data_IF_177401942554
#
_entry.id   IF_177401942554
#
_cell.length_a   1.000
_cell.length_b   1.000
_cell.length_c   1.000
_cell.angle_alpha   90.00
_cell.angle_beta   90.00
_cell.angle_gamma   90.00
#
_symmetry.space_group_name_H-M   'P 1'
#
loop_
_entity.id
_entity.type
_entity.pdbx_description
1 polymer ?
#
# COMPACT_ATOMS: atom_id res chain seq x y z
N UNK A 1 -1.53 -7.58 32.43
CA UNK A 1 -0.87 -8.19 31.14
C UNK A 1 -0.15 -7.16 30.56
N UNK A 2 1.65 -7.73 30.69
CA UNK A 2 2.49 -6.67 29.90
C UNK A 2 1.68 -6.50 28.83
N UNK A 3 1.41 -5.78 28.16
CA UNK A 3 1.58 -5.40 26.50
C UNK A 3 2.75 -5.92 25.49
N UNK A 4 3.08 -6.50 24.94
CA UNK A 4 3.56 -7.65 24.26
C UNK A 4 4.60 -6.35 23.25
N UNK A 5 5.38 -6.47 23.47
CA UNK A 5 6.22 -4.90 22.47
C UNK A 5 5.34 -5.41 20.72
N UNK A 6 5.77 -4.54 20.06
CA UNK A 6 5.06 -4.34 18.99
C UNK A 6 5.79 -5.41 17.83
N UNK A 7 6.97 -5.52 18.28
CA UNK A 7 8.31 -6.04 17.36
C UNK A 7 7.64 -7.78 17.89
N UNK A 8 7.47 -8.34 19.00
CA UNK A 8 6.92 -9.52 19.84
C UNK A 8 5.68 -9.97 19.26
N UNK A 9 5.03 -9.25 18.58
CA UNK A 9 3.66 -9.46 17.97
C UNK A 9 3.81 -10.17 16.57
N UNK A 10 5.12 -9.77 15.69
CA UNK A 10 5.05 -10.63 14.37
C UNK A 10 5.82 -12.39 14.77
N UNK A 11 5.69 -13.46 13.80
CA UNK A 11 6.24 -14.40 13.49
C UNK A 11 7.55 -14.24 13.40
N UNK A 12 8.24 -15.37 13.92
CA UNK A 12 9.49 -15.22 13.48
C UNK A 12 10.11 -14.72 11.93
N UNK A 13 9.19 -15.38 10.84
CA UNK A 13 9.70 -15.08 9.40
C UNK A 13 9.40 -13.40 9.55
N UNK A 14 8.52 -13.06 9.77
CA UNK A 14 8.42 -11.45 9.52
C UNK A 14 9.32 -11.02 10.58
N UNK A 15 9.69 -10.94 11.17
CA UNK A 15 10.71 -10.48 12.77
C UNK A 15 11.87 -10.19 11.46
N UNK A 16 12.51 -12.14 10.88
CA UNK A 16 13.50 -11.95 10.13
C UNK A 16 13.74 -10.88 8.93
N UNK A 17 12.82 -10.68 8.34
CA UNK A 17 12.82 -9.68 6.82
C UNK A 17 12.45 -8.36 7.46
N UNK A 18 12.07 -8.05 8.33
CA UNK A 18 12.32 -6.51 9.33
C UNK A 18 13.50 -6.20 9.55
N UNK A 19 14.39 -6.88 10.29
CA UNK A 19 15.73 -6.91 10.93
C UNK A 19 16.62 -6.79 10.21
N UNK A 20 16.49 -7.29 8.74
CA UNK A 20 17.17 -7.49 7.73
C UNK A 20 17.15 -6.55 6.48
N UNK A 21 16.08 -6.24 6.11
CA UNK A 21 15.63 -5.43 4.94
C UNK A 21 15.19 -4.03 5.25
N UNK A 22 14.30 -4.00 6.38
CA UNK A 22 13.83 -2.95 6.86
C UNK A 22 13.59 -2.02 7.98
N UNK A 23 14.62 -0.89 7.55
CA UNK A 23 14.03 -0.14 8.83
C UNK A 23 13.28 0.49 9.31
N UNK A 24 12.34 -0.52 10.52
CA UNK A 24 11.44 0.47 11.08
C UNK A 24 11.90 0.94 12.14
N UNK A 25 10.83 2.20 11.85
CA UNK A 25 11.01 3.42 12.86
C UNK A 25 9.74 3.08 13.57
N UNK A 26 9.28 3.04 14.88
CA UNK A 26 8.26 2.65 15.62
C UNK A 26 7.98 3.93 16.50
N UNK A 27 7.60 5.26 16.53
CA UNK A 27 6.94 6.27 17.49
C UNK A 27 5.58 5.92 18.44
N UNK A 28 5.80 6.07 19.11
CA UNK A 28 4.53 6.58 20.13
C UNK A 28 4.08 7.92 20.08
N UNK A 29 3.41 8.76 19.87
CA UNK A 29 2.65 9.91 19.30
C UNK A 29 1.59 10.82 20.20
N UNK A 30 1.71 11.19 21.02
CA UNK A 30 0.24 12.26 21.91
C UNK A 30 -0.06 13.38 21.20
N UNK A 31 -0.98 12.75 20.34
CA UNK A 31 -1.58 14.72 19.72
C UNK A 31 -2.29 15.03 20.77
N UNK A 32 -2.17 16.46 20.74
CA UNK A 32 -3.05 17.10 21.63
C UNK A 32 -4.20 17.47 20.72
N UNK A 33 -5.48 16.77 20.78
CA UNK A 33 -6.80 16.96 20.10
C UNK A 33 -7.30 18.23 21.21
N UNK A 34 -7.54 19.78 20.62
CA UNK A 34 -8.30 20.55 21.47
C UNK A 34 -9.41 20.19 21.98
N UNK A 35 -9.40 20.08 23.27
CA UNK A 35 -10.59 20.31 24.29
C UNK A 35 -10.92 18.93 24.84
N UNK A 36 -10.39 17.93 24.32
CA UNK A 36 -10.40 16.77 25.53
C UNK A 36 -9.57 15.91 24.92
N UNK A 37 -8.83 15.13 25.83
CA UNK A 37 -8.18 13.58 25.75
C UNK A 37 -7.08 13.53 24.35
N UNK A 38 -5.67 13.18 24.88
CA UNK A 38 -4.98 12.63 24.04
C UNK A 38 -5.63 11.50 23.47
N UNK A 39 -5.99 11.37 22.35
CA UNK A 39 -6.21 10.66 21.14
C UNK A 39 -5.04 10.11 20.18
N UNK A 40 -4.43 8.74 20.53
CA UNK A 40 -3.54 8.05 19.71
C UNK A 40 -4.01 8.33 18.07
N UNK A 41 -3.54 9.03 17.13
CA UNK A 41 -3.43 8.72 16.18
C UNK A 41 -2.23 8.06 15.04
N UNK A 42 -2.91 6.89 14.43
CA UNK A 42 -2.18 5.86 13.81
C UNK A 42 -1.42 6.85 12.53
N UNK A 43 -0.53 6.00 12.02
CA UNK A 43 0.05 6.92 10.73
C UNK A 43 1.23 6.03 10.14
N UNK A 44 1.47 6.00 9.03
CA UNK A 44 2.67 5.17 8.45
C UNK A 44 3.19 5.87 6.94
N UNK A 45 4.01 5.68 7.41
CA UNK A 45 4.74 6.49 6.08
C UNK A 45 6.08 6.06 5.86
N UNK A 46 6.67 6.26 4.39
CA UNK A 46 7.84 5.96 3.83
C UNK A 46 7.86 7.06 3.17
N UNK A 47 9.28 7.99 2.73
CA UNK A 47 9.72 9.22 2.52
C UNK A 47 10.33 8.58 1.14
N UNK A 48 10.32 9.28 -0.65
CA UNK A 48 11.12 8.97 -1.14
C UNK A 48 12.82 9.68 -0.71
N UNK A 49 13.02 10.09 0.20
CA UNK A 49 14.50 10.78 0.80
C UNK A 49 14.89 9.76 1.43
N UNK A 50 13.97 9.36 2.53
CA UNK A 50 14.59 7.91 3.15
C UNK A 50 13.74 6.90 3.05
N UNK A 51 14.36 6.00 2.07
CA UNK A 51 13.84 4.91 1.44
C UNK A 51 14.45 3.94 2.23
N UNK A 52 13.22 2.64 2.38
CA UNK A 52 13.48 1.58 2.98
C UNK A 52 13.25 2.05 4.94
N UNK A 53 12.78 2.99 4.97
CA UNK A 53 12.24 3.24 6.27
C UNK A 53 10.77 3.40 6.52
N UNK A 54 10.48 2.36 6.84
CA UNK A 54 8.88 2.16 7.34
C UNK A 54 8.98 3.06 8.72
N UNK A 55 8.34 4.08 9.02
CA UNK A 55 7.78 4.58 10.32
C UNK A 55 6.35 4.25 10.62
N UNK A 56 5.98 3.91 11.48
CA UNK A 56 5.27 3.20 12.25
C UNK A 56 4.57 3.99 13.26
N UNK A 57 3.72 5.03 13.56
CA UNK A 57 2.69 5.76 14.60
C UNK A 57 2.37 4.93 15.26
N UNK A 58 1.88 5.10 16.42
CA UNK A 58 0.95 3.76 17.26
C UNK A 58 0.71 2.63 17.22
N UNK A 59 1.37 1.94 16.63
CA UNK A 59 0.70 0.76 16.23
C UNK A 59 0.38 -0.22 17.22
N UNK A 60 0.66 -0.12 18.44
CA UNK A 60 -0.17 -0.79 18.96
C UNK A 60 -1.68 -0.73 19.58
N UNK A 61 -2.06 0.53 18.86
CA UNK A 61 -3.72 0.33 18.57
C UNK A 61 -4.10 0.05 17.22
N UNK A 62 -3.46 -0.39 16.33
CA UNK A 62 -3.66 -1.32 15.31
C UNK A 62 -3.77 -2.51 15.33
N UNK A 63 -4.79 -3.21 14.55
CA UNK A 63 -4.80 -4.73 14.33
C UNK A 63 -3.68 -5.20 13.29
N UNK A 64 -2.96 -6.63 13.64
CA UNK A 64 -2.03 -7.70 12.71
C UNK A 64 -2.33 -7.50 11.62
N UNK A 65 -3.46 -6.97 11.18
CA UNK A 65 -4.39 -6.79 9.69
C UNK A 65 -3.85 -5.99 8.80
N UNK A 66 -4.29 -4.72 9.49
CA UNK A 66 -3.76 -2.86 9.12
C UNK A 66 -2.42 -3.04 9.05
N UNK A 67 -1.86 -3.67 9.97
CA UNK A 67 -0.62 -3.48 10.29
C UNK A 67 0.35 -3.83 9.21
N UNK A 68 -0.14 -5.36 8.83
CA UNK A 68 0.64 -6.11 7.62
C UNK A 68 0.04 -5.53 6.48
N UNK A 69 -0.97 -5.28 5.89
CA UNK A 69 -1.13 -4.12 5.08
C UNK A 69 -0.81 -2.49 4.81
N UNK A 70 -0.16 -1.85 5.67
CA UNK A 70 0.53 -1.03 5.85
C UNK A 70 2.05 -1.46 5.63
N UNK A 71 2.66 -2.14 6.16
CA UNK A 71 4.21 -3.10 5.68
C UNK A 71 4.05 -3.29 4.26
N UNK A 72 2.92 -3.48 4.13
CA UNK A 72 2.76 -4.06 2.47
C UNK A 72 2.87 -2.81 1.39
N UNK A 73 2.34 -2.06 1.89
CA UNK A 73 1.72 -0.77 1.36
C UNK A 73 3.51 0.51 1.71
N UNK A 74 4.01 0.41 2.42
CA UNK A 74 5.13 1.59 2.35
C UNK A 74 6.45 0.59 1.98
N UNK A 75 6.30 -0.94 2.25
CA UNK A 75 7.69 -1.53 1.32
C UNK A 75 7.26 -1.29 -0.11
N UNK A 76 5.98 -1.24 -1.11
CA UNK A 76 6.08 -0.76 -2.22
C UNK A 76 5.92 0.59 -2.64
N UNK A 77 5.75 1.08 -1.96
CA UNK A 77 5.96 2.88 -1.48
C UNK A 77 7.32 2.97 -1.90
N UNK A 78 8.34 2.35 -1.16
CA UNK A 78 9.96 2.06 -0.93
C UNK A 78 10.37 1.80 -2.39
N UNK A 79 9.86 0.86 -2.43
CA UNK A 79 10.66 0.03 -4.02
C UNK A 79 10.07 1.09 -4.96
N UNK A 80 9.07 1.73 -5.06
CA UNK A 80 8.43 2.42 -6.66
C UNK A 80 9.50 3.50 -6.37
N UNK A 81 9.80 4.34 -5.01
CA UNK A 81 11.03 5.34 -5.22
C UNK A 81 12.10 4.98 -5.41
N UNK A 82 12.87 3.60 -5.01
CA UNK A 82 13.72 3.79 -5.39
C UNK A 82 14.20 3.37 -7.08
N UNK A 83 13.04 2.71 -7.48
CA UNK A 83 13.15 3.00 -8.82
C UNK A 83 12.76 4.26 -9.97
N UNK A 84 11.71 5.31 -9.24
CA UNK A 84 11.92 6.51 -9.40
C UNK A 84 13.27 7.49 -9.71
N UNK A 85 14.20 7.07 -8.26
CA UNK A 85 15.32 7.79 -8.32
C UNK A 85 16.04 7.67 -9.14
N UNK A 86 16.41 6.19 -9.44
CA UNK A 86 16.99 5.39 -10.02
C UNK A 86 17.07 5.49 -11.69
N UNK A 87 15.97 5.05 -12.14
CA UNK A 87 15.22 5.08 -13.55
C UNK A 87 14.13 6.47 -14.24
N UNK A 88 14.23 7.06 -13.29
CA UNK A 88 12.14 7.94 -13.41
C UNK A 88 11.33 7.13 -13.94
N UNK A 89 11.13 5.54 -13.13
CA UNK A 89 10.20 4.53 -13.13
C UNK A 89 8.93 4.76 -14.09
N UNK A 90 8.08 5.45 -12.88
CA UNK A 90 6.56 5.68 -13.39
C UNK A 90 6.95 7.02 -14.29
N UNK A 91 7.69 8.15 -14.28
CA UNK A 91 7.51 8.96 -15.09
C UNK A 91 8.29 8.90 -16.25
N UNK A 92 8.50 7.91 -16.45
CA UNK A 92 9.31 7.28 -17.94
C UNK A 92 7.96 7.09 -18.89
N UNK A 93 7.18 6.64 -18.33
CA UNK A 93 5.55 5.64 -19.17
C UNK A 93 4.61 6.61 -18.51
N UNK A 94 4.56 7.78 -18.20
CA UNK A 94 3.24 8.78 -17.40
C UNK A 94 4.01 10.29 -18.67
N UNK A 95 2.81 10.56 -19.37
CA UNK A 95 3.32 12.19 -19.79
C UNK A 95 3.14 13.12 -19.01
N UNK A 96 1.69 13.50 -18.89
CA UNK A 96 0.99 14.84 -18.14
C UNK A 96 0.59 14.42 -16.66
N UNK A 97 0.45 15.63 -15.97
CA UNK A 97 -0.48 15.37 -14.85
C UNK A 97 -1.52 15.90 -14.88
N UNK A 98 -2.34 14.58 -14.61
CA UNK A 98 -4.15 15.05 -15.09
C UNK A 98 -4.12 14.10 -13.63
N UNK A 99 -5.67 14.37 -13.35
CA UNK A 99 -6.25 13.65 -12.36
C UNK A 99 -7.11 13.18 -12.49
N UNK A 100 -7.39 12.19 -11.48
CA UNK A 100 -8.54 11.14 -11.22
C UNK A 100 -9.11 11.00 -9.93
N UNK A 101 -10.40 10.47 -9.58
CA UNK A 101 -10.74 9.94 -8.48
C UNK A 101 -9.96 8.62 -8.50
N UNK A 102 -9.66 8.28 -7.35
CA UNK A 102 -9.45 6.43 -6.72
C UNK A 102 -10.34 6.20 -7.02
N UNK A 103 -10.64 4.90 -7.29
CA UNK A 103 -11.56 4.07 -7.80
C UNK A 103 -11.84 3.02 -5.64
N UNK A 104 -10.90 3.39 -5.08
CA UNK A 104 -10.36 2.57 -4.06
C UNK A 104 -11.20 3.94 -2.66
N UNK A 105 -10.54 4.78 -2.52
CA UNK A 105 -10.96 5.81 -1.56
C UNK A 105 -11.97 6.96 -1.70
N UNK A 106 -12.17 7.58 -3.40
CA UNK A 106 -12.51 8.48 -3.88
C UNK A 106 -11.56 9.66 -4.18
N UNK A 107 -10.52 9.51 -3.27
CA UNK A 107 -9.89 10.48 -3.16
C UNK A 107 -9.05 11.30 -4.82
N UNK A 108 -9.24 12.62 -5.12
CA UNK A 108 -8.28 13.57 -5.98
C UNK A 108 -6.79 13.10 -6.26
N UNK A 109 -6.80 11.80 -7.32
CA UNK A 109 -5.19 11.65 -7.58
C UNK A 109 -4.57 11.99 -8.73
N UNK A 110 -3.36 12.25 -9.17
CA UNK A 110 -2.37 12.75 -10.16
C UNK A 110 -2.83 11.03 -10.97
N UNK A 111 -2.14 11.25 -11.91
CA UNK A 111 -2.14 9.74 -12.90
C UNK A 111 -0.61 9.26 -12.21
N UNK A 112 -0.40 9.99 -11.71
CA UNK A 112 1.40 9.29 -11.04
C UNK A 112 1.06 8.47 -9.89
N UNK A 113 0.31 9.09 -9.21
CA UNK A 113 -0.17 8.40 -7.85
C UNK A 113 -0.94 7.63 -7.96
N UNK A 114 -1.98 7.82 -9.07
CA UNK A 114 -3.21 6.58 -9.45
C UNK A 114 -1.97 5.22 -10.31
N UNK A 115 -1.61 5.29 -11.11
CA UNK A 115 -0.14 4.31 -11.18
C UNK A 115 -0.22 3.60 -9.90
N UNK A 116 1.03 4.46 -9.26
CA UNK A 116 1.44 4.17 -7.65
C UNK A 116 0.71 2.88 -6.65
N UNK A 117 -0.63 3.88 -6.65
CA UNK A 117 -1.94 2.63 -5.86
C UNK A 117 -2.19 1.98 -6.91
N UNK A 118 -2.20 1.59 -8.15
CA UNK A 118 -2.27 0.14 -9.13
C UNK A 118 -1.10 -0.73 -8.77
N UNK A 119 -0.09 -0.40 -8.20
CA UNK A 119 1.25 -1.33 -7.96
C UNK A 119 0.76 -1.65 -6.18
N UNK A 120 0.75 -0.70 -5.17
CA UNK A 120 0.62 -0.65 -4.11
C UNK A 120 -0.56 -1.85 -4.05
N UNK A 121 -1.99 -1.77 -4.34
CA UNK A 121 -3.35 -2.54 -4.01
C UNK A 121 -3.24 -3.74 -5.07
N UNK A 122 -2.23 -3.89 -5.90
CA UNK A 122 -1.71 -4.99 -6.78
C UNK A 122 -1.19 -5.94 -5.76
N UNK A 123 -0.13 -5.24 -5.37
CA UNK A 123 0.90 -5.88 -4.53
C UNK A 123 -0.18 -6.48 -2.81
N UNK A 124 -0.91 -5.85 -1.89
CA UNK A 124 -1.75 -6.20 -1.11
C UNK A 124 -2.66 -7.19 -1.61
N UNK A 125 -3.45 -7.02 -2.53
CA UNK A 125 -3.91 -8.39 -3.51
C UNK A 125 -3.17 -9.43 -3.12
N UNK A 126 -2.11 -9.75 -3.88
CA UNK A 126 -1.20 -10.73 -4.20
C UNK A 126 -1.16 -11.11 -2.99
N UNK A 127 -0.45 -10.69 -1.95
CA UNK A 127 -0.55 -10.92 -0.25
C UNK A 127 -1.40 -11.75 0.13
N UNK A 128 -2.80 -10.89 0.00
CA UNK A 128 -3.77 -11.63 0.47
C UNK A 128 -3.96 -13.25 -0.64
N UNK A 129 -3.80 -12.74 -1.79
CA UNK A 129 -3.86 -14.40 -2.42
C UNK A 129 -3.11 -15.85 -1.87
N UNK A 130 -2.19 -14.96 -1.80
CA UNK A 130 -1.18 -16.46 -1.47
C UNK A 130 -0.75 -16.75 -0.10
N UNK A 131 -1.15 -15.38 0.99
CA UNK A 131 -0.63 -15.68 2.46
C UNK A 131 -2.05 -15.21 2.98
N UNK A 132 -3.51 -14.50 2.58
CA UNK A 132 -4.35 -14.23 3.54
C UNK A 132 -4.51 -15.53 4.51
N UNK A 133 -5.48 -16.30 4.52
CA UNK A 133 -5.98 -17.44 4.73
C UNK A 133 -4.81 -18.09 6.22
N UNK A 134 -3.29 -17.55 5.38
CA UNK A 134 -2.33 -18.42 6.50
C UNK A 134 -2.34 -17.56 8.22
N UNK A 135 -2.63 -16.53 7.62
CA UNK A 135 -2.17 -15.17 8.78
C UNK A 135 -3.63 -14.31 9.04
N UNK A 136 -4.91 -14.34 8.61
CA UNK A 136 -5.90 -14.07 8.93
C UNK A 136 -7.06 -14.62 8.65
N UNK A 137 -8.46 -14.23 9.03
CA UNK A 137 -9.69 -15.40 9.30
C UNK A 137 -10.24 -15.33 7.89
N UNK A 138 -10.77 -16.18 7.33
CA UNK A 138 -11.15 -16.18 5.96
C UNK A 138 -12.39 -14.83 5.49
N UNK A 139 -12.98 -14.32 6.48
CA UNK A 139 -14.20 -13.60 6.73
C UNK A 139 -13.31 -12.29 6.40
N UNK A 140 -12.38 -11.54 7.00
CA UNK A 140 -11.24 -10.54 6.60
C UNK A 140 -10.62 -11.03 5.63
N UNK A 141 -10.45 -11.53 5.42
CA UNK A 141 -9.26 -12.21 3.69
C UNK A 141 -10.78 -12.23 2.47
N UNK A 142 -12.03 -12.78 2.92
CA UNK A 142 -12.73 -12.67 2.00
C UNK A 142 -13.21 -11.10 1.56
N UNK A 143 -13.72 -10.20 2.76
CA UNK A 143 -13.88 -9.04 2.50
C UNK A 143 -12.83 -8.01 1.81
N UNK A 144 -11.63 -8.29 2.53
CA UNK A 144 -10.64 -7.63 2.00
C UNK A 144 -10.47 -8.05 0.49
N UNK A 145 -10.41 -9.35 -0.14
CA UNK A 145 -10.40 -9.39 -1.53
C UNK A 145 -11.29 -8.94 -2.72
N UNK A 146 -12.44 -9.08 -1.92
CA UNK A 146 -13.45 -8.42 -2.45
C UNK A 146 -13.77 -6.54 -2.48
N UNK A 147 -13.54 -6.18 -1.18
CA UNK A 147 -13.05 -4.14 -1.65
C UNK A 147 -11.95 -4.17 -2.75
N UNK A 148 -10.57 -4.98 -2.96
CA UNK A 148 -9.63 -4.85 -3.97
C UNK A 148 -10.00 -5.11 -5.39
N UNK A 149 -10.71 -6.03 -5.60
CA UNK A 149 -11.46 -6.62 -6.61
C UNK A 149 -12.21 -5.52 -7.24
N UNK A 150 -13.34 -5.00 -6.36
CA UNK A 150 -14.10 -3.66 -6.47
C UNK A 150 -13.30 -2.44 -6.93
N UNK A 151 -12.26 -2.45 -6.01
CA UNK A 151 -11.30 -1.00 -7.11
C UNK A 151 -11.30 -1.34 -8.24
N UNK A 152 -10.34 -2.45 -8.51
CA UNK A 152 -9.95 -2.78 -9.88
C UNK A 152 -11.02 -2.85 -10.90
N UNK A 153 -12.13 -3.55 -10.25
CA UNK A 153 -13.50 -2.98 -11.20
C UNK A 153 -13.84 -1.83 -11.66
N UNK A 154 -13.84 -1.11 -10.97
CA UNK A 154 -13.90 0.62 -11.03
C UNK A 154 -12.92 1.23 -11.78
N UNK A 155 -11.36 0.91 -12.16
CA UNK A 155 -10.67 1.19 -12.73
C UNK A 155 -10.82 0.98 -14.53
N UNK A 156 -10.98 1.97 -14.66
CA UNK A 156 -11.23 1.99 -16.39
C UNK A 156 -10.03 2.09 -17.05
N UNK A 157 -9.45 0.98 -17.41
CA UNK A 157 -7.95 1.10 -18.23
C UNK A 157 -8.31 1.36 -19.38
N UNK A 158 -9.19 1.17 -19.94
CA UNK A 158 -9.50 1.65 -20.98
C UNK A 158 -9.54 2.85 -21.65
N UNK A 159 -10.31 4.12 -20.72
CA UNK A 159 -10.95 5.19 -20.84
C UNK A 159 -9.17 5.89 -21.56
N UNK A 160 -9.98 6.64 -22.40
CA UNK A 160 -9.24 7.40 -23.62
C UNK A 160 -8.18 8.57 -22.99
N UNK A 161 -7.87 9.23 -21.96
CA UNK A 161 -7.49 9.98 -21.25
C UNK A 161 -6.12 9.40 -20.44
N UNK A 162 -6.37 7.87 -19.79
CA UNK A 162 -5.18 7.14 -19.28
C UNK A 162 -4.53 6.54 -21.02
N UNK A 163 -5.38 6.30 -22.06
CA UNK A 163 -4.48 5.45 -22.98
C UNK A 163 -3.45 6.42 -24.22
N UNK A 164 -3.99 7.77 -24.01
CA UNK A 164 -3.22 8.75 -24.33
C UNK A 164 -2.38 9.22 -23.66
N UNK A 165 -1.97 9.35 -22.28
CA UNK A 165 -1.15 10.06 -21.37
C UNK A 165 -0.07 9.05 -20.84
N UNK A 166 -0.61 7.09 -20.65
CA UNK A 166 0.53 6.10 -20.52
C UNK A 166 0.85 5.53 -21.84
N UNK A 167 2.41 4.99 -21.75
CA UNK A 167 2.82 3.89 -22.99
C UNK A 167 2.27 2.76 -22.67
N UNK A 168 1.86 2.68 -24.20
CA UNK A 168 1.23 1.57 -24.58
C UNK A 168 1.86 -0.02 -23.65
N UNK A 169 2.71 0.43 -23.75
CA UNK A 169 3.51 -1.56 -23.36
C UNK A 169 3.12 -1.06 -21.80
N UNK A 170 3.50 0.08 -21.18
CA UNK A 170 3.09 0.37 -19.67
C UNK A 170 1.51 0.24 -19.60
N UNK A 171 0.40 0.56 -19.99
CA UNK A 171 -0.53 0.35 -19.95
C UNK A 171 -1.01 -1.30 -19.97
N UNK A 172 -0.48 -1.99 -20.69
CA UNK A 172 -0.85 -3.59 -21.08
C UNK A 172 -0.50 -4.30 -19.67
N UNK A 173 1.04 -3.99 -18.99
CA UNK A 173 1.00 -4.59 -17.50
C UNK A 173 0.26 -3.90 -16.90
N UNK A 174 -0.12 -2.63 -16.78
CA UNK A 174 -1.45 -2.60 -15.62
C UNK A 174 -2.88 -3.35 -15.79
N UNK A 175 -3.14 -3.88 -17.16
CA UNK A 175 -4.17 -3.89 -17.99
C UNK A 175 -4.04 -5.82 -17.00
N UNK A 176 -2.80 -6.31 -17.78
CA UNK A 176 -2.55 -7.88 -17.02
C UNK A 176 -2.45 -8.08 -15.22
N UNK A 177 -2.34 -6.68 -14.56
CA UNK A 177 -2.61 -7.13 -13.06
C UNK A 177 -4.17 -6.98 -13.25
N UNK A 178 -5.14 -6.12 -13.29
CA UNK A 178 -6.32 -6.57 -13.48
C UNK A 178 -6.65 -7.48 -13.97
N UNK A 179 -6.41 -7.91 -15.05
CA UNK A 179 -6.89 -9.83 -15.60
C UNK A 179 -6.59 -10.72 -14.61
N UNK A 180 -5.56 -10.92 -13.79
CA UNK A 180 -4.85 -11.70 -12.71
C UNK A 180 -5.97 -11.82 -11.95
N UNK A 181 -6.05 -10.52 -11.20
CA UNK A 181 -7.25 -10.14 -10.20
C UNK A 181 -8.67 -10.96 -10.41
N UNK A 182 -8.83 -10.76 -11.91
CA UNK A 182 -10.70 -11.40 -12.34
C UNK A 182 -10.46 -12.90 -12.68
N UNK A 183 -8.89 -13.65 -12.99
CA UNK A 183 -9.22 -14.38 -13.60
C UNK A 183 -8.52 -15.76 -12.10
N UNK A 184 -7.73 -15.25 -11.09
CA UNK A 184 -7.26 -15.68 -9.65
C UNK A 184 -8.22 -15.65 -8.67
#
# INVERSE_FOLDING_TARGET
MKEKSFFQRFNKNYKFYLSNYIKVLMLKKLIPVRGNKNVPRESFSTNGKQIVRVVFVNPSFVNDWSLTESLIHEATHSFIDQLNLSFKFIRSYVKNDIYFFSPWTGNKLTIITLVEAIFIWYSVYKFYYYNGEHFFDDITCKNRKSWLKLGFNKLDLNNELLKNNIDTVFLKYLIGFKEEIFYS
#
